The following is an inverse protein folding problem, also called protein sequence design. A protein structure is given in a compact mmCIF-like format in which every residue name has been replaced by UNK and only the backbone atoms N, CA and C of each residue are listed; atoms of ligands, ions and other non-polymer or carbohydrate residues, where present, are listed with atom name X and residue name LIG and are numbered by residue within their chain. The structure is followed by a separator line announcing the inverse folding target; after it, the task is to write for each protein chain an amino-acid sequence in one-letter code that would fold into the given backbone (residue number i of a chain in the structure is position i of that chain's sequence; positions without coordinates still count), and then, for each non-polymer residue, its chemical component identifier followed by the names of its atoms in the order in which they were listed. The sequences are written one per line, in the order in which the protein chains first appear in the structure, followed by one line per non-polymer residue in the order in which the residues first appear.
data_IF_863060761405
#
_entry.id   IF_863060761405
#
_cell.length_a   1.000
_cell.length_b   1.000
_cell.length_c   1.000
_cell.angle_alpha   90.00
_cell.angle_beta   90.00
_cell.angle_gamma   90.00
#
_symmetry.space_group_name_H-M   'P 1'
#
loop_
_entity.id
_entity.type
_entity.pdbx_description
1 polymer ?
#
# COMPACT_ATOMS: atom_id res chain seq x y z
N UNK A 1 33.51 39.99 -42.27
CA UNK A 1 34.05 38.70 -41.38
C UNK A 1 33.84 38.34 -39.88
N UNK A 2 33.43 39.87 -39.28
CA UNK A 2 32.94 39.89 -37.97
C UNK A 2 31.24 39.49 -37.49
N UNK A 3 30.39 39.65 -38.44
CA UNK A 3 29.48 38.61 -38.26
C UNK A 3 29.33 37.27 -38.38
N UNK A 4 29.91 36.62 -39.07
CA UNK A 4 30.39 35.38 -39.17
C UNK A 4 30.74 34.67 -37.66
N UNK A 5 31.86 35.47 -37.52
CA UNK A 5 31.85 35.19 -35.80
C UNK A 5 31.04 35.42 -34.97
N UNK A 6 30.86 36.50 -34.72
CA UNK A 6 29.21 36.58 -34.33
C UNK A 6 28.29 35.65 -34.77
N UNK A 7 27.86 35.17 -35.36
CA UNK A 7 27.17 34.43 -35.71
C UNK A 7 27.15 32.72 -34.93
N UNK A 8 28.91 32.46 -35.02
CA UNK A 8 29.47 31.44 -34.92
C UNK A 8 29.40 31.35 -32.93
N UNK A 9 29.64 32.47 -32.13
CA UNK A 9 29.16 32.52 -30.96
C UNK A 9 28.17 32.07 -30.46
N UNK A 10 27.23 32.70 -31.11
CA UNK A 10 25.53 32.49 -30.28
C UNK A 10 25.24 31.35 -30.81
N UNK A 11 25.73 30.89 -31.42
CA UNK A 11 25.01 28.53 -32.18
C UNK A 11 25.54 28.15 -30.91
N UNK A 12 27.15 28.60 -30.24
CA UNK A 12 27.97 27.81 -29.56
C UNK A 12 27.27 27.91 -28.40
N UNK A 13 26.83 28.97 -28.39
CA UNK A 13 25.94 29.57 -26.97
C UNK A 13 24.78 28.60 -26.57
N UNK A 14 24.11 29.14 -27.86
CA UNK A 14 22.68 28.35 -27.56
C UNK A 14 22.81 26.89 -27.34
N UNK A 15 23.78 26.21 -27.74
CA UNK A 15 24.10 24.69 -27.76
C UNK A 15 24.40 24.19 -26.58
N UNK A 16 24.82 25.21 -25.83
CA UNK A 16 25.48 25.02 -24.65
C UNK A 16 24.55 25.06 -23.23
N UNK A 17 23.33 26.01 -23.64
CA UNK A 17 22.38 26.74 -22.92
C UNK A 17 20.85 25.40 -23.37
N UNK A 18 20.93 24.89 -24.79
CA UNK A 18 19.88 23.46 -24.61
C UNK A 18 19.96 22.41 -24.01
N UNK A 19 21.63 22.54 -23.75
CA UNK A 19 22.21 20.78 -23.50
C UNK A 19 21.95 21.25 -21.87
N UNK A 20 22.46 22.31 -21.44
CA UNK A 20 21.41 22.66 -19.75
C UNK A 20 20.26 22.19 -19.62
N UNK A 21 19.52 22.99 -19.98
CA UNK A 21 17.68 22.70 -20.15
C UNK A 21 17.28 21.02 -20.17
N UNK A 22 17.74 20.19 -21.17
CA UNK A 22 17.62 19.21 -21.32
C UNK A 22 17.89 18.35 -19.65
N UNK A 23 18.63 18.52 -19.43
CA UNK A 23 19.19 18.45 -17.90
C UNK A 23 18.54 18.66 -16.95
N UNK A 24 17.96 19.57 -16.62
CA UNK A 24 17.02 20.64 -16.21
C UNK A 24 15.40 19.41 -16.39
N UNK A 25 15.23 19.33 -17.57
CA UNK A 25 13.75 18.75 -17.92
C UNK A 25 13.95 16.95 -17.25
N UNK A 26 15.12 16.71 -17.30
CA UNK A 26 14.70 15.13 -16.77
C UNK A 26 14.99 14.95 -15.65
N UNK A 27 15.57 16.43 -14.92
CA UNK A 27 15.70 15.82 -13.36
C UNK A 27 14.12 16.77 -12.98
N UNK A 28 13.25 17.75 -13.32
CA UNK A 28 12.09 18.08 -13.57
C UNK A 28 10.93 16.96 -13.50
N UNK A 29 10.92 15.52 -15.06
CA UNK A 29 10.22 14.84 -14.86
C UNK A 29 10.81 13.53 -13.66
N UNK A 30 11.62 13.71 -13.28
CA UNK A 30 11.96 12.61 -12.24
C UNK A 30 11.26 13.14 -10.76
N UNK A 31 11.24 14.44 -10.40
CA UNK A 31 10.97 15.08 -9.37
C UNK A 31 9.72 14.89 -9.22
N UNK A 32 8.58 15.12 -10.50
CA UNK A 32 7.37 15.26 -10.50
C UNK A 32 6.80 13.37 -10.32
N UNK A 33 7.98 12.34 -10.49
CA UNK A 33 7.06 10.95 -10.76
C UNK A 33 7.47 10.74 -9.10
N UNK A 34 8.74 11.28 -8.75
CA UNK A 34 8.62 10.69 -7.10
C UNK A 34 7.38 11.60 -6.23
N UNK A 35 7.29 12.72 -6.70
CA UNK A 35 5.98 13.43 -5.84
C UNK A 35 4.78 13.01 -6.30
N UNK A 36 4.42 12.27 -7.41
CA UNK A 36 3.34 10.93 -7.44
C UNK A 36 3.69 10.04 -6.69
N UNK A 37 4.34 9.36 -6.54
CA UNK A 37 4.56 7.94 -5.59
C UNK A 37 4.83 8.67 -4.04
N UNK A 38 4.72 9.58 -3.83
CA UNK A 38 4.90 10.11 -2.49
C UNK A 38 3.38 10.22 -2.13
N UNK A 39 2.62 10.74 -3.26
CA UNK A 39 1.31 11.27 -2.17
C UNK A 39 0.64 9.40 -2.82
N UNK A 40 0.58 8.44 -3.68
CA UNK A 40 0.39 7.50 -3.97
C UNK A 40 0.69 6.52 -2.57
N UNK A 41 2.06 6.88 -1.99
CA UNK A 41 2.23 6.27 -0.44
C UNK A 41 1.55 6.31 0.56
N UNK A 42 1.16 7.77 0.73
CA UNK A 42 0.19 8.30 1.51
C UNK A 42 -1.05 8.19 1.44
N UNK A 43 -1.77 7.93 0.39
CA UNK A 43 -3.15 7.50 0.48
C UNK A 43 -3.10 5.58 1.05
N UNK A 44 -2.37 4.87 0.40
CA UNK A 44 -1.73 3.80 0.83
C UNK A 44 -1.94 3.95 2.44
N UNK A 45 -0.83 4.19 3.17
CA UNK A 45 -0.74 4.28 4.85
C UNK A 45 -1.93 4.68 4.93
N UNK A 46 -3.13 5.71 4.87
CA UNK A 46 -3.81 6.39 5.18
C UNK A 46 -5.37 5.16 5.03
N UNK A 47 -5.37 4.42 3.92
CA UNK A 47 -6.09 3.23 4.05
C UNK A 47 -5.58 2.02 4.69
N UNK A 48 -4.55 1.77 5.18
CA UNK A 48 -3.64 0.79 5.86
C UNK A 48 -4.12 1.50 7.22
N UNK A 49 -4.01 2.82 7.95
CA UNK A 49 -4.53 2.90 9.43
C UNK A 49 -6.01 2.77 9.47
N UNK A 50 -6.61 3.22 8.28
CA UNK A 50 -8.64 2.68 8.13
C UNK A 50 -8.69 1.96 8.43
N UNK A 51 -8.17 0.63 7.76
CA UNK A 51 -8.19 -0.53 7.97
C UNK A 51 -8.00 -1.30 8.96
N UNK A 52 -6.91 -0.86 10.40
CA UNK A 52 -6.23 -1.52 11.54
C UNK A 52 -7.78 -0.73 12.10
N UNK A 53 -7.98 0.55 12.43
CA UNK A 53 -9.48 1.26 12.95
C UNK A 53 -10.25 0.12 12.39
N UNK A 54 -10.89 -0.22 11.63
CA UNK A 54 -12.37 -0.87 10.84
C UNK A 54 -12.02 -2.38 11.94
N UNK A 55 -10.80 -2.86 11.60
CA UNK A 55 -10.78 -4.51 12.01
C UNK A 55 -10.82 -4.34 13.85
N UNK A 56 -10.54 -3.31 14.21
CA UNK A 56 -10.51 -3.36 15.64
C UNK A 56 -11.78 -3.02 16.36
N UNK A 57 -12.87 -2.46 15.17
CA UNK A 57 -14.20 -1.61 16.02
C UNK A 57 -14.99 -3.11 15.25
N UNK A 58 -14.71 -4.19 14.11
CA UNK A 58 -15.48 -4.59 13.29
C UNK A 58 -14.60 -6.38 12.57
N UNK A 59 -14.05 -7.18 13.30
CA UNK A 59 -13.37 -8.07 13.30
C UNK A 59 -14.20 -8.94 12.33
N UNK A 60 -15.57 -8.80 12.33
CA UNK A 60 -16.44 -9.51 11.24
C UNK A 60 -16.16 -9.18 9.49
N UNK A 61 -16.06 -8.15 9.38
CA UNK A 61 -15.39 -7.09 8.31
C UNK A 61 -13.94 -7.37 7.45
N UNK A 62 -14.10 -9.19 6.87
CA UNK A 62 -13.48 -9.70 6.11
C UNK A 62 -13.86 -9.80 5.10
N UNK A 63 -12.41 -9.77 3.79
CA UNK A 63 -12.98 -10.38 2.59
C UNK A 63 -13.34 -12.29 2.05
N UNK A 64 -12.39 -12.77 2.96
CA UNK A 64 -12.13 -14.09 3.21
C UNK A 64 -11.40 -14.70 4.09
N UNK A 65 -11.47 -15.74 4.34
CA UNK A 65 -11.05 -16.94 5.52
C UNK A 65 -10.07 -17.29 5.16
N UNK A 66 -8.97 -16.99 4.95
CA UNK A 66 -7.09 -18.12 4.49
C UNK A 66 -6.94 -19.21 5.13
N UNK A 67 -7.76 -19.40 6.46
CA UNK A 67 -7.62 -20.59 7.12
C UNK A 67 -8.66 -21.81 6.63
N UNK A 68 -9.87 -21.32 5.86
CA UNK A 68 -10.93 -22.26 5.52
C UNK A 68 -10.20 -23.11 4.61
N UNK A 69 -10.82 -24.40 4.54
CA UNK A 69 -10.57 -25.72 3.76
C UNK A 69 -11.16 -24.71 1.96
N UNK A 70 -10.36 -24.99 1.15
CA UNK A 70 -11.05 -24.87 -0.34
C UNK A 70 -10.39 -22.92 -0.70
N UNK A 71 -10.66 -21.92 0.52
CA UNK A 71 -10.13 -20.67 0.02
C UNK A 71 -8.65 -20.52 -0.14
N UNK A 72 -8.41 -19.64 -1.46
CA UNK A 72 -7.15 -19.39 -1.94
C UNK A 72 -6.70 -17.92 -1.47
N UNK A 73 -5.84 -17.71 -0.32
CA UNK A 73 -5.34 -16.40 -0.57
C UNK A 73 -4.52 -16.13 -1.38
N UNK A 74 -4.61 -14.91 -2.13
CA UNK A 74 -3.12 -14.63 -3.36
C UNK A 74 -2.32 -14.01 -2.38
N UNK A 75 -0.97 -13.66 -3.12
CA UNK A 75 -0.09 -12.22 -2.22
C UNK A 75 -0.67 -11.58 -1.89
N UNK A 76 -1.29 -10.93 -2.89
CA UNK A 76 -2.26 -9.49 -3.48
C UNK A 76 -3.65 -9.90 -4.07
N UNK A 77 -4.64 -9.65 -2.78
CA UNK A 77 -5.87 -9.88 -3.08
C UNK A 77 -6.63 -9.11 -4.33
N UNK A 78 -5.77 -7.77 -4.64
CA UNK A 78 -6.43 -6.64 -5.80
C UNK A 78 -6.34 -7.36 -7.04
N UNK A 79 -5.53 -9.11 -6.76
CA UNK A 79 -4.79 -9.46 -8.40
C UNK A 79 -5.95 -10.65 -8.39
N UNK A 80 -6.82 -10.77 -7.85
CA UNK A 80 -7.51 -11.93 -7.37
C UNK A 80 -8.73 -11.48 -8.17
N UNK A 81 -9.36 -12.52 -9.82
CA UNK A 81 -10.47 -11.84 -10.51
C UNK A 81 -11.50 -12.32 -9.56
N UNK A 82 -11.33 -13.44 -8.29
CA UNK A 82 -12.65 -13.94 -8.06
C UNK A 82 -12.76 -13.61 -6.39
N UNK A 83 -11.71 -11.86 -6.56
CA UNK A 83 -12.77 -11.59 -5.00
C UNK A 83 -13.65 -11.42 -5.25
N UNK A 84 -14.35 -10.82 -3.95
CA UNK A 84 -15.66 -10.33 -3.46
C UNK A 84 -15.42 -8.68 -3.91
N UNK A 85 -15.69 -8.05 -5.16
CA UNK A 85 -15.88 -6.69 -4.92
C UNK A 85 -16.17 -5.58 -4.08
N UNK A 86 -17.45 -6.19 -3.58
CA UNK A 86 -18.07 -5.28 -2.30
C UNK A 86 -17.09 -5.68 -1.11
N UNK A 87 -15.91 -6.59 -0.99
CA UNK A 87 -15.21 -6.50 -0.34
C UNK A 87 -13.64 -5.53 -0.13
N UNK A 88 -13.37 -4.72 -1.51
CA UNK A 88 -12.57 -3.85 -1.30
C UNK A 88 -13.64 -2.42 -1.07
N UNK A 89 -12.76 -2.18 0.37
CA UNK A 89 -13.21 -1.26 1.05
C UNK A 89 -12.51 0.34 0.41
N UNK A 90 -13.34 1.05 -0.14
CA UNK A 90 -13.09 2.47 -0.26
C UNK A 90 -12.61 2.95 1.17
N UNK A 91 -11.77 3.75 1.62
CA UNK A 91 -11.47 4.61 2.81
C UNK A 91 -12.54 5.91 2.77
N UNK A 92 -13.71 6.00 3.48
CA UNK A 92 -14.31 7.39 3.81
C UNK A 92 -13.85 8.29 3.64
N UNK A 93 -14.22 9.64 3.09
CA UNK A 93 -14.04 10.94 2.99
C UNK A 93 -13.60 11.71 4.14
N UNK A 94 -12.85 12.22 5.28
CA UNK A 94 -13.43 13.06 6.38
C UNK A 94 -12.16 13.35 6.72
N UNK A 95 -12.14 13.16 8.09
CA UNK A 95 -11.01 14.15 8.98
C UNK A 95 -11.33 13.27 10.41
N UNK A 96 -12.39 12.04 10.78
CA UNK A 96 -12.54 11.74 11.92
C UNK A 96 -11.78 10.35 11.93
N UNK A 97 -11.77 9.20 12.97
CA UNK A 97 -10.65 7.96 13.12
C UNK A 97 -11.14 7.24 11.81
N UNK A 98 -10.20 6.76 10.93
CA UNK A 98 -10.28 5.51 10.55
C UNK A 98 -11.11 6.34 8.84
N UNK A 99 -10.92 7.69 8.59
CA UNK A 99 -11.31 8.44 7.10
C UNK A 99 -10.33 9.30 6.21
N UNK A 100 -9.90 9.96 5.51
CA UNK A 100 -9.15 10.04 5.16
C UNK A 100 -10.03 10.85 3.43
N UNK A 101 -9.51 12.46 3.49
CA UNK A 101 -9.86 13.30 2.47
C UNK A 101 -8.54 12.87 1.75
N UNK A 102 -8.61 12.75 0.34
CA UNK A 102 -7.78 12.88 -0.61
C UNK A 102 -7.00 14.42 -1.03
N UNK A 103 -6.16 14.52 -1.15
CA UNK A 103 -5.39 15.74 -1.77
C UNK A 103 -6.11 16.26 -3.21
N UNK A 104 -6.24 17.61 -3.04
CA UNK A 104 -6.72 17.81 -4.66
C UNK A 104 -5.86 16.97 -6.06
N UNK A 105 -4.66 17.00 -5.31
CA UNK A 105 -3.60 16.07 -6.01
C UNK A 105 -3.34 14.91 -6.36
N UNK A 106 -4.44 14.15 -5.63
CA UNK A 106 -4.72 12.48 -5.60
C UNK A 106 -5.56 12.55 -7.00
N UNK A 107 -5.79 11.22 -7.46
CA UNK A 107 -6.58 10.63 -8.66
C UNK A 107 -7.97 9.93 -7.74
N UNK A 108 -7.47 9.09 -6.92
CA UNK A 108 -8.50 8.09 -6.59
C UNK A 108 -8.22 7.93 -5.21
N UNK A 109 -9.23 8.19 -4.21
CA UNK A 109 -9.47 7.59 -3.27
C UNK A 109 -9.00 6.59 -2.34
N UNK A 110 -7.86 6.00 -1.79
CA UNK A 110 -7.90 4.96 -1.46
C UNK A 110 -8.46 3.84 -1.06
N UNK A 111 -7.83 2.92 -0.45
CA UNK A 111 -8.80 1.39 -0.98
C UNK A 111 -8.15 0.27 -0.04
N UNK A 112 -8.77 -0.20 0.76
CA UNK A 112 -8.26 -1.66 1.02
C UNK A 112 -9.17 -2.96 0.90
N UNK A 113 -8.54 -4.15 1.40
CA UNK A 113 -8.65 -5.58 1.18
C UNK A 113 -8.35 -6.07 2.97
N UNK A 114 -9.61 -6.60 3.89
CA UNK A 114 -8.47 -7.83 5.36
C UNK A 114 -8.77 -8.97 4.68
N UNK A 115 -7.74 -9.91 4.76
CA UNK A 115 -8.41 -11.03 4.95
C UNK A 115 -7.98 -11.97 6.28
N UNK A 116 -9.00 -12.92 6.93
CA UNK A 116 -8.23 -13.66 8.14
C UNK A 116 -7.49 -14.49 8.02
N UNK A 117 -6.26 -14.72 8.67
CA UNK A 117 -5.06 -15.38 8.10
C UNK A 117 -5.39 -16.23 8.99
N UNK A 118 -6.17 -16.71 10.55
CA UNK A 118 -6.31 -17.62 10.85
C UNK A 118 -5.55 -17.08 12.35
N UNK A 119 -5.57 -18.15 13.43
CA UNK A 119 -5.32 -18.11 14.50
C UNK A 119 -3.72 -18.72 14.48
N UNK A 120 -3.04 -17.68 15.28
CA UNK A 120 -1.86 -18.11 15.35
C UNK A 120 -0.99 -17.94 16.42
N UNK A 121 0.34 -18.39 16.95
CA UNK A 121 0.59 -17.69 18.09
C UNK A 121 0.95 -16.52 18.66
N UNK A 122 0.43 -16.43 20.15
CA UNK A 122 0.20 -14.91 20.79
C UNK A 122 1.58 -14.54 21.33
N UNK A 123 2.47 -13.73 21.04
CA UNK A 123 3.85 -13.69 21.02
C UNK A 123 3.72 -12.64 22.50
N UNK A 124 2.00 -12.38 23.27
CA UNK A 124 2.01 -11.49 24.28
C UNK A 124 1.75 -12.09 25.49
N UNK A 125 2.14 -14.04 25.57
CA UNK A 125 1.90 -14.63 26.23
C UNK A 125 3.08 -15.50 26.82
N UNK A 126 3.83 -15.29 27.31
CA UNK A 126 4.63 -16.08 28.63
C UNK A 126 4.77 -17.38 28.98
N UNK A 127 3.99 -18.09 28.22
CA UNK A 127 3.59 -19.55 28.69
C UNK A 127 4.80 -20.99 28.58
N UNK A 128 6.07 -19.92 28.70
CA UNK A 128 6.97 -21.01 28.34
C UNK A 128 7.25 -21.40 27.22
N UNK A 129 6.20 -22.15 26.06
CA UNK A 129 6.27 -23.14 25.12
C UNK A 129 6.43 -21.79 23.83
N UNK A 130 6.51 -20.79 23.82
CA UNK A 130 5.68 -19.76 23.15
C UNK A 130 6.99 -19.61 21.80
N UNK A 131 8.03 -20.26 21.75
CA UNK A 131 8.96 -20.06 20.65
C UNK A 131 9.43 -20.93 20.21
N UNK A 132 9.00 -22.50 20.25
CA UNK A 132 8.87 -23.72 19.73
C UNK A 132 8.22 -23.75 18.50
N UNK A 133 8.42 -24.41 17.31
CA UNK A 133 8.10 -24.19 16.55
C UNK A 133 6.49 -25.13 15.96
N UNK A 134 6.70 -26.14 16.98
CA UNK A 134 5.49 -27.44 17.49
C UNK A 134 4.60 -27.11 18.66
N UNK A 135 4.37 -25.81 18.75
CA UNK A 135 3.74 -25.40 20.10
C UNK A 135 2.12 -25.53 19.67
N UNK A 136 2.06 -25.40 18.26
CA UNK A 136 0.28 -25.48 17.72
C UNK A 136 0.78 -27.25 17.35
N UNK A 137 1.49 -27.95 17.01
CA UNK A 137 0.82 -29.68 16.77
C UNK A 137 0.43 -30.61 17.94
N UNK A 138 -0.59 -30.85 17.56
CA UNK A 138 -1.13 -31.82 18.50
C UNK A 138 -0.47 -32.79 19.22
N UNK A 139 -0.93 -32.83 20.08
CA UNK A 139 -0.28 -33.79 21.54
C UNK A 139 1.04 -33.04 22.43
N UNK A 140 1.27 -31.52 21.55
CA UNK A 140 2.20 -30.79 22.84
C UNK A 140 1.74 -30.59 23.64
N UNK A 141 2.63 -30.68 25.25
CA UNK A 141 2.00 -30.20 26.50
C UNK A 141 2.70 -28.70 26.62
N UNK A 142 1.57 -28.21 26.70
CA UNK A 142 2.04 -26.62 27.26
C UNK A 142 0.54 -25.89 26.12
N UNK A 143 -0.07 -24.63 27.50
CA UNK A 143 -1.30 -23.92 26.61
C UNK A 143 -0.63 -22.87 25.92
N UNK A 144 -0.64 -22.62 24.30
CA UNK A 144 -0.20 -21.77 23.84
C UNK A 144 -1.54 -21.04 23.48
N UNK A 145 -1.23 -19.86 23.98
CA UNK A 145 -2.54 -18.82 23.26
C UNK A 145 -2.15 -18.38 21.95
N UNK A 146 -3.45 -18.76 21.34
CA UNK A 146 -3.50 -18.21 20.04
C UNK A 146 -4.20 -16.82 20.13
N UNK A 147 -3.71 -15.75 18.75
CA UNK A 147 -4.62 -14.66 18.54
C UNK A 147 -5.13 -14.50 17.10
N UNK A 148 -5.97 -14.07 16.49
CA UNK A 148 -6.36 -13.91 15.02
C UNK A 148 -5.13 -12.95 14.41
N UNK A 149 -4.91 -13.41 13.23
CA UNK A 149 -4.09 -12.43 12.33
C UNK A 149 -5.11 -12.08 11.45
N UNK A 150 -4.72 -10.75 11.15
CA UNK A 150 -5.40 -10.42 9.72
C UNK A 150 -4.39 -9.96 8.80
N UNK A 151 -4.47 -10.08 7.60
CA UNK A 151 -3.80 -9.43 6.77
C UNK A 151 -4.55 -8.22 5.84
N UNK A 152 -4.02 -7.20 6.09
CA UNK A 152 -4.66 -5.89 5.55
C UNK A 152 -3.66 -5.98 4.02
N UNK A 153 -3.89 -5.76 3.17
CA UNK A 153 -3.27 -5.34 2.32
C UNK A 153 -4.23 -3.61 1.89
N UNK A 154 -3.55 -2.57 1.79
CA UNK A 154 -3.90 -0.94 1.08
C UNK A 154 -3.55 -1.17 -0.57
N UNK A 155 -4.66 -0.05 -1.23
CA UNK A 155 -3.49 0.63 -2.33
C UNK A 155 -4.17 2.14 -2.50
N UNK A 156 -3.17 2.69 -3.00
CA UNK A 156 -3.06 4.27 -3.00
C UNK A 156 -4.54 4.37 -3.73
N UNK A 157 -5.31 3.96 -4.60
CA UNK A 157 -6.09 3.92 -5.15
C UNK A 157 -6.65 3.17 -6.39
N UNK A 158 -7.97 3.04 -7.06
CA UNK A 158 -8.21 1.79 -8.09
C UNK A 158 -8.17 1.77 -9.44
N UNK A 159 -6.58 1.12 -9.74
CA UNK A 159 -6.38 1.46 -11.20
C UNK A 159 -6.92 1.78 -12.21
N UNK A 160 -8.07 1.22 -12.31
CA UNK A 160 -8.81 1.77 -13.50
C UNK A 160 -9.26 3.69 -13.34
N UNK A 161 -8.83 3.89 -12.50
CA UNK A 161 -9.01 5.34 -12.17
C UNK A 161 -8.15 6.46 -12.26
N UNK A 162 -6.44 5.51 -11.19
CA UNK A 162 -5.37 6.59 -11.22
C UNK A 162 -4.60 6.49 -12.45
N UNK A 163 -4.84 6.36 -13.76
CA UNK A 163 -4.56 5.99 -15.36
C UNK A 163 -2.82 5.75 -15.30
N UNK A 164 -2.33 6.91 -15.48
CA UNK A 164 -0.75 6.34 -15.91
C UNK A 164 0.39 7.06 -14.53
N UNK A 165 -0.36 7.37 -13.69
CA UNK A 165 0.36 8.28 -12.54
C UNK A 165 0.09 6.42 -11.34
N UNK A 166 1.70 6.24 -10.38
CA UNK A 166 1.82 5.48 -9.92
C UNK A 166 0.94 5.04 -9.04
N UNK A 167 1.09 3.85 -8.71
CA UNK A 167 -0.30 3.09 -7.92
C UNK A 167 0.56 2.15 -6.32
N UNK A 168 0.16 2.66 -5.42
CA UNK A 168 1.39 2.17 -4.65
C UNK A 168 0.42 0.77 -3.59
N UNK A 169 0.75 -0.50 -3.26
CA UNK A 169 0.20 -1.20 -2.17
C UNK A 169 1.23 -1.65 -1.57
N UNK A 170 0.93 -1.32 0.07
CA UNK A 170 1.32 -1.90 1.42
C UNK A 170 0.38 -3.15 1.80
N UNK A 171 1.20 -3.66 2.46
CA UNK A 171 0.78 -4.97 3.04
C UNK A 171 1.36 -5.42 4.79
N UNK A 172 0.60 -5.66 5.48
CA UNK A 172 0.91 -5.33 7.09
C UNK A 172 -0.28 -7.02 7.46
N UNK A 173 0.48 -7.33 8.44
CA UNK A 173 -0.08 -8.14 9.38
C UNK A 173 -0.66 -7.77 10.61
N UNK A 174 -1.46 -7.77 11.13
CA UNK A 174 -2.50 -6.96 12.29
C UNK A 174 -2.75 -8.36 12.89
N UNK A 175 -2.24 -8.27 14.32
CA UNK A 175 -2.78 -9.24 15.33
C UNK A 175 -4.29 -8.39 16.16
N UNK A 176 -5.43 -9.21 16.17
CA UNK A 176 -6.84 -8.68 16.93
C UNK A 176 -6.27 -8.34 17.87
N UNK A 177 -6.43 -7.28 18.41
CA UNK A 177 -6.14 -6.66 20.20
C UNK A 177 -7.04 -7.75 21.47
#
# INVERSE_FOLDING_TARGET
MALVVALLLLVVITLVGLAAVRGTIMQQKMAANLFDRQIAFQGAEAAMRAATARIAANPGDIARNCQAGGVFCQGNPFDDPNLDTGKIMTVNSGTASGQFAKSSVAVSQPQYVVENMGNWYNPSTSTGFGQSANSHNYGAQGTSTTAVYYRVTARSGNPAEVGDRAVVVLQAMIKQG
#
